data_IF_795206274355
#
_entry.id   IF_795206274355
#
_cell.length_a   1.000
_cell.length_b   1.000
_cell.length_c   1.000
_cell.angle_alpha   90.00
_cell.angle_beta   90.00
_cell.angle_gamma   90.00
#
_symmetry.space_group_name_H-M   'P 1'
#
loop_
_entity.id
_entity.type
_entity.pdbx_description
1 polymer ?
#
# COMPACT_ATOMS: atom_id res chain seq x y z
N UNK A 1 54.97 -39.40 -26.27
CA UNK A 1 54.06 -38.77 -26.62
C UNK A 1 53.23 -37.65 -25.73
N UNK A 2 53.14 -36.70 -26.18
CA UNK A 2 53.16 -35.01 -25.37
C UNK A 2 51.86 -34.89 -24.99
N UNK A 3 52.51 -34.21 -23.41
CA UNK A 3 52.23 -32.48 -22.97
C UNK A 3 50.94 -32.78 -22.30
N UNK A 4 50.81 -32.50 -20.91
CA UNK A 4 50.65 -30.86 -20.52
C UNK A 4 49.29 -31.26 -19.38
N UNK A 5 49.51 -31.41 -18.39
CA UNK A 5 48.88 -29.83 -17.23
C UNK A 5 48.18 -29.31 -16.87
N UNK A 6 47.36 -29.10 -16.08
CA UNK A 6 46.57 -27.93 -15.21
C UNK A 6 45.17 -27.95 -15.50
N UNK A 7 44.01 -28.11 -14.61
CA UNK A 7 42.64 -27.24 -14.58
C UNK A 7 42.11 -27.57 -13.85
N UNK A 8 42.35 -27.21 -12.26
CA UNK A 8 41.90 -26.92 -11.46
C UNK A 8 41.00 -25.20 -11.54
N UNK A 9 39.85 -25.11 -11.94
CA UNK A 9 39.26 -24.47 -12.28
C UNK A 9 39.04 -23.58 -10.10
N UNK A 10 39.51 -22.91 -10.17
CA UNK A 10 39.87 -21.69 -9.55
C UNK A 10 37.81 -21.54 -9.35
N UNK A 11 37.17 -21.38 -8.26
CA UNK A 11 36.05 -20.74 -8.02
C UNK A 11 35.82 -19.34 -8.34
N UNK A 12 35.05 -18.87 -9.49
CA UNK A 12 34.92 -17.72 -10.08
C UNK A 12 34.29 -16.99 -8.71
N UNK A 13 34.84 -15.98 -7.76
CA UNK A 13 34.62 -14.55 -7.17
C UNK A 13 33.35 -14.74 -8.20
N UNK A 14 32.24 -14.79 -7.16
CA UNK A 14 30.52 -14.61 -7.58
C UNK A 14 31.01 -12.87 -7.38
N UNK A 15 31.02 -11.64 -8.58
CA UNK A 15 30.99 -10.73 -8.81
C UNK A 15 29.51 -11.08 -8.35
N UNK A 16 28.77 -10.38 -6.72
CA UNK A 16 27.73 -10.24 -6.78
C UNK A 16 27.03 -9.30 -7.76
N UNK A 17 26.28 -9.64 -8.50
CA UNK A 17 25.85 -8.70 -9.46
C UNK A 17 25.12 -7.86 -9.12
N UNK A 18 25.69 -6.57 -9.54
CA UNK A 18 25.33 -5.34 -9.20
C UNK A 18 24.20 -4.68 -8.89
N UNK A 19 22.53 -5.84 -9.53
CA UNK A 19 21.63 -5.08 -9.08
C UNK A 19 21.22 -5.84 -7.77
N UNK A 20 21.43 -6.90 -7.44
CA UNK A 20 21.23 -7.37 -6.30
C UNK A 20 21.19 -6.18 -5.06
N UNK A 21 22.71 -5.40 -5.09
CA UNK A 21 22.33 -4.22 -3.99
C UNK A 21 21.57 -3.26 -4.08
N UNK A 22 20.52 -3.34 -5.73
CA UNK A 22 19.14 -2.42 -5.72
C UNK A 22 18.25 -3.50 -5.09
N UNK A 23 18.10 -5.11 -5.15
CA UNK A 23 17.23 -5.58 -4.63
C UNK A 23 16.56 -5.23 -3.36
N UNK A 24 15.85 -4.29 -2.94
CA UNK A 24 15.15 -4.16 -1.78
C UNK A 24 13.49 -4.71 -1.98
N UNK A 25 13.40 -5.74 -1.00
CA UNK A 25 12.30 -6.38 -0.46
C UNK A 25 11.39 -4.89 0.02
N UNK A 26 10.62 -4.86 -1.56
CA UNK A 26 10.04 -3.59 -1.74
C UNK A 26 8.46 -3.42 -0.57
N UNK A 27 8.07 -4.59 -0.65
CA UNK A 27 6.96 -5.12 0.54
C UNK A 27 7.19 -4.56 1.93
N UNK A 28 8.71 -5.36 2.55
CA UNK A 28 8.87 -4.78 3.99
C UNK A 28 9.19 -3.64 4.21
N UNK A 29 9.89 -2.69 3.47
CA UNK A 29 9.61 -1.05 3.45
C UNK A 29 8.14 -0.33 3.42
N UNK A 30 7.43 -1.02 2.27
CA UNK A 30 6.22 -0.42 2.33
C UNK A 30 4.82 -1.13 3.40
N UNK A 31 5.48 -2.58 4.00
CA UNK A 31 4.38 -2.56 5.39
C UNK A 31 4.88 -1.36 6.39
N UNK A 32 5.86 -1.52 6.79
CA UNK A 32 5.96 -0.17 7.86
C UNK A 32 6.17 0.71 7.49
N UNK A 33 5.90 1.59 6.40
CA UNK A 33 5.47 2.82 6.32
C UNK A 33 4.03 2.76 6.13
N UNK A 34 3.47 2.25 5.66
CA UNK A 34 1.80 1.84 5.53
C UNK A 34 1.61 2.04 6.54
N UNK A 35 2.68 1.40 8.09
CA UNK A 35 1.99 1.05 9.56
C UNK A 35 1.49 2.19 9.94
N UNK A 36 2.75 2.76 9.99
CA UNK A 36 3.47 4.34 10.52
C UNK A 36 2.18 5.44 9.83
N UNK A 37 1.66 5.51 8.82
CA UNK A 37 0.91 6.53 7.59
C UNK A 37 -0.40 6.59 8.79
N UNK A 38 -0.94 4.84 8.43
CA UNK A 38 -2.07 4.90 9.17
C UNK A 38 -2.39 4.92 10.79
N UNK A 39 -0.85 4.56 11.74
CA UNK A 39 -1.12 4.87 13.17
C UNK A 39 -2.02 5.92 13.68
N UNK A 40 -2.29 5.92 14.77
CA UNK A 40 -3.27 6.94 14.99
C UNK A 40 -4.80 7.58 14.37
N UNK A 41 -4.35 7.01 13.27
CA UNK A 41 -5.47 7.70 12.31
C UNK A 41 -6.90 6.62 11.83
N UNK A 42 -6.20 5.20 11.22
CA UNK A 42 -7.40 4.05 11.26
C UNK A 42 -6.74 2.76 11.99
N UNK A 43 -7.59 2.07 12.90
CA UNK A 43 -7.15 0.62 12.94
C UNK A 43 -8.29 -0.41 12.07
N UNK A 44 -7.02 -1.64 11.91
CA UNK A 44 -7.54 -2.52 11.35
C UNK A 44 -8.25 -3.62 12.51
N UNK A 45 -9.44 -3.94 12.88
CA UNK A 45 -10.05 -4.81 13.22
C UNK A 45 -10.07 -6.38 12.83
N UNK A 46 -8.65 -7.47 13.48
CA UNK A 46 -8.35 -8.46 13.23
C UNK A 46 -8.87 -9.83 12.99
N UNK A 47 -10.19 -9.28 13.19
CA UNK A 47 -11.05 -10.84 12.70
C UNK A 47 -11.81 -10.45 11.77
N UNK A 48 -12.69 -9.05 11.58
CA UNK A 48 -13.39 -8.96 10.54
C UNK A 48 -12.80 -8.17 9.48
N UNK A 49 -11.91 -7.33 9.42
CA UNK A 49 -11.08 -6.66 8.87
C UNK A 49 -11.87 -5.17 8.32
N UNK A 50 -12.46 -4.95 9.73
CA UNK A 50 -13.59 -3.48 9.27
C UNK A 50 -12.49 -2.64 10.17
N UNK A 51 -12.50 -1.24 9.35
CA UNK A 51 -12.17 -0.31 10.20
C UNK A 51 -12.83 0.80 10.90
N UNK A 52 -11.89 1.00 11.86
CA UNK A 52 -11.84 1.89 13.67
C UNK A 52 -11.42 3.12 12.86
N UNK A 53 -12.22 4.05 12.69
CA UNK A 53 -11.54 5.65 12.85
C UNK A 53 -11.26 5.60 14.09
N UNK A 54 -9.52 6.49 14.86
CA UNK A 54 -9.24 6.34 15.74
C UNK A 54 -9.20 8.11 15.51
N UNK A 55 -8.08 9.14 16.80
CA UNK A 55 -8.19 10.28 17.11
C UNK A 55 -8.07 11.50 15.94
N UNK A 56 -7.08 11.23 15.14
CA UNK A 56 -6.44 12.05 14.02
C UNK A 56 -7.31 11.46 13.30
N UNK A 57 -8.51 10.78 12.48
CA UNK A 57 -9.41 10.25 11.26
C UNK A 57 -9.70 11.85 11.43
N UNK A 58 -10.28 12.36 12.74
CA UNK A 58 -11.39 13.36 12.75
C UNK A 58 -10.66 15.03 12.41
N UNK A 59 -8.70 14.49 12.64
CA UNK A 59 -8.49 16.18 12.06
C UNK A 59 -8.22 16.27 10.08
N UNK A 60 -8.12 15.24 9.40
CA UNK A 60 -7.80 14.79 8.33
C UNK A 60 -9.05 15.65 7.77
N UNK A 61 -9.09 16.26 6.43
CA UNK A 61 -9.97 16.72 5.35
C UNK A 61 -10.88 15.54 4.78
N UNK A 62 -11.84 15.18 4.15
CA UNK A 62 -12.50 14.46 3.66
C UNK A 62 -11.77 13.19 2.64
N UNK A 63 -10.70 14.44 1.89
CA UNK A 63 -9.68 13.37 0.71
C UNK A 63 -9.03 12.59 1.36
N UNK A 64 -8.25 13.04 2.42
CA UNK A 64 -7.21 12.63 3.43
C UNK A 64 -8.01 11.43 4.18
N UNK A 65 -8.73 11.33 4.76
CA UNK A 65 -9.66 10.71 5.22
C UNK A 65 -10.20 9.36 3.96
N UNK A 66 -10.21 9.77 2.67
CA UNK A 66 -10.58 8.96 1.78
C UNK A 66 -9.25 8.01 1.31
N UNK A 67 -8.11 8.30 0.96
CA UNK A 67 -7.26 7.85 1.04
C UNK A 67 -6.08 6.59 2.55
N UNK A 68 -6.69 7.60 3.19
CA UNK A 68 -6.12 6.96 4.88
C UNK A 68 -7.29 5.59 5.19
N UNK A 69 -8.49 5.49 4.14
CA UNK A 69 -9.42 4.03 4.83
C UNK A 69 -8.68 3.20 3.17
N UNK A 70 -8.41 3.78 1.91
CA UNK A 70 -7.77 2.78 1.28
C UNK A 70 -6.35 1.96 1.71
N UNK A 71 -5.90 3.04 1.97
CA UNK A 71 -4.34 2.60 2.88
C UNK A 71 -4.70 1.43 4.25
N UNK A 72 -5.57 1.57 4.58
CA UNK A 72 -5.62 0.97 5.60
C UNK A 72 -6.23 -0.96 5.35
N UNK A 73 -7.29 -0.25 4.25
CA UNK A 73 -7.57 -2.08 3.64
C UNK A 73 -6.56 -2.64 3.23
N UNK A 74 -5.28 -1.73 2.47
CA UNK A 74 -4.08 -2.38 1.97
C UNK A 74 -3.50 -3.14 3.02
N UNK A 75 -2.98 -2.66 4.05
CA UNK A 75 -3.19 -3.09 5.47
C UNK A 75 -3.44 -4.49 5.93
N UNK A 76 -5.21 -4.02 6.04
CA UNK A 76 -5.45 -5.56 6.04
C UNK A 76 -5.11 -6.99 4.84
N UNK A 77 -4.99 -6.51 3.64
CA UNK A 77 -4.64 -7.53 2.72
C UNK A 77 -3.29 -7.92 3.42
N UNK A 78 -2.54 -7.07 3.42
CA UNK A 78 -0.41 -7.11 4.18
C UNK A 78 -0.46 -8.29 4.94
N UNK A 79 -1.52 -7.84 6.22
CA UNK A 79 -1.98 -8.92 7.00
C UNK A 79 -2.98 -10.33 7.39
N UNK A 80 -3.54 -9.84 5.58
CA UNK A 80 -4.29 -11.54 5.25
C UNK A 80 -5.24 -11.44 6.09
N UNK A 81 -5.73 -10.84 6.42
CA UNK A 81 -7.41 -10.28 6.90
C UNK A 81 -8.27 -10.11 6.17
N UNK A 82 -8.34 -9.75 5.03
CA UNK A 82 -8.83 -9.58 3.54
C UNK A 82 -8.20 -9.38 2.32
N UNK A 83 -9.05 -10.74 1.49
CA UNK A 83 -8.03 -10.82 0.05
C UNK A 83 -8.40 -9.69 -0.51
N UNK A 84 -7.06 -10.10 -1.26
CA UNK A 84 -6.43 -8.95 -2.63
C UNK A 84 -7.96 -8.70 -3.18
N UNK A 85 -8.54 -9.63 -3.77
CA UNK A 85 -10.09 -8.88 -4.60
C UNK A 85 -11.02 -8.31 -3.62
N UNK A 86 -10.37 -8.45 -2.36
CA UNK A 86 -11.54 -7.31 -1.76
C UNK A 86 -10.89 -5.83 -1.14
N UNK A 87 -9.56 -5.69 -1.79
CA UNK A 87 -8.68 -4.47 -1.03
C UNK A 87 -9.21 -3.41 -1.65
N UNK A 88 -10.08 -3.12 -2.67
CA UNK A 88 -10.83 -1.98 -2.59
C UNK A 88 -12.54 -1.42 -2.16
N UNK A 89 -13.60 -0.55 -2.44
CA UNK A 89 -14.12 -0.15 -1.50
C UNK A 89 -14.95 0.63 -2.82
N UNK A 90 -16.31 0.45 -3.22
CA UNK A 90 -17.41 0.89 -3.96
C UNK A 90 -17.44 2.94 -2.87
N UNK A 91 -17.60 3.68 -4.25
CA UNK A 91 -18.34 4.75 -3.78
C UNK A 91 -19.35 5.10 -3.22
N UNK A 92 -20.30 4.28 -3.17
CA UNK A 92 -21.53 3.97 -2.10
C UNK A 92 -20.90 3.23 -0.55
N UNK A 93 -20.25 2.39 -0.53
CA UNK A 93 -19.74 2.07 1.03
C UNK A 93 -18.83 3.31 1.43
N UNK A 94 -18.23 3.61 0.69
CA UNK A 94 -17.09 5.11 1.19
C UNK A 94 -18.00 6.32 1.52
N UNK A 95 -19.11 6.40 0.83
CA UNK A 95 -20.17 7.60 0.77
C UNK A 95 -20.87 7.30 2.67
N UNK A 96 -21.39 6.10 2.66
CA UNK A 96 -22.07 5.85 3.81
C UNK A 96 -21.21 5.93 5.05
N UNK A 97 -19.48 5.45 4.94
CA UNK A 97 -19.26 5.29 6.14
C UNK A 97 -18.18 6.70 6.45
N UNK A 98 -18.27 7.84 5.77
CA UNK A 98 -17.47 9.16 5.08
C UNK A 98 -18.03 9.97 5.47
N UNK A 99 -19.39 9.74 5.03
CA UNK A 99 -20.68 11.40 4.87
C UNK A 99 -20.25 12.28 3.87
N UNK A 100 -20.03 12.08 3.37
CA UNK A 100 -19.34 12.90 1.78
C UNK A 100 -20.52 11.93 0.31
N UNK A 101 -21.16 12.57 -0.71
CA UNK A 101 -21.98 12.37 -1.46
C UNK A 101 -20.94 11.43 -2.11
N UNK A 102 -21.43 9.86 -3.05
CA UNK A 102 -20.78 9.40 -3.69
C UNK A 102 -20.36 10.12 -4.92
N UNK A 103 -20.56 10.78 -5.29
CA UNK A 103 -20.43 11.87 -6.22
C UNK A 103 -19.26 12.50 -6.02
N UNK A 104 -18.89 13.00 -5.29
CA UNK A 104 -17.86 13.51 -4.28
C UNK A 104 -16.45 12.31 -3.90
N UNK A 105 -16.75 11.04 -3.86
CA UNK A 105 -15.93 10.07 -3.63
C UNK A 105 -15.66 9.77 -5.00
N UNK A 106 -16.43 9.78 -5.53
CA UNK A 106 -15.82 9.66 -7.05
C UNK A 106 -14.82 10.57 -7.62
N UNK A 107 -15.05 11.82 -7.55
CA UNK A 107 -14.26 13.29 -7.25
C UNK A 107 -12.53 12.37 -7.20
N UNK A 108 -12.58 11.95 -5.43
CA UNK A 108 -11.97 11.83 -4.95
C UNK A 108 -10.74 10.97 -5.34
N UNK A 109 -11.28 9.48 -6.09
CA UNK A 109 -10.91 8.55 -7.02
C UNK A 109 -10.07 9.16 -8.06
N UNK A 110 -10.13 9.94 -8.50
CA UNK A 110 -9.33 10.88 -9.39
C UNK A 110 -7.88 11.21 -9.24
N UNK A 111 -7.70 10.60 -8.33
CA UNK A 111 -5.69 10.78 -7.74
C UNK A 111 -4.91 9.97 -8.08
N UNK A 112 -3.91 10.00 -9.11
CA UNK A 112 -3.04 9.29 -9.35
C UNK A 112 -2.49 7.77 -9.19
N UNK A 113 -2.87 7.93 -7.86
CA UNK A 113 -2.56 6.48 -6.88
C UNK A 113 -3.52 6.22 -6.54
N UNK A 114 -4.79 6.27 -7.34
CA UNK A 114 -5.87 5.45 -6.97
C UNK A 114 -6.16 4.82 -7.99
N UNK A 115 -7.14 3.34 -8.09
CA UNK A 115 -7.31 2.64 -9.29
C UNK A 115 -8.87 2.56 -8.83
N UNK A 116 -9.83 2.67 -9.73
CA UNK A 116 -10.68 2.19 -10.12
C UNK A 116 -11.53 0.83 -10.52
N UNK A 117 -11.39 -0.32 -9.49
CA UNK A 117 -11.65 -1.61 -10.82
C UNK A 117 -12.45 -2.27 -9.28
N UNK A 118 -13.61 -3.04 -10.49
CA UNK A 118 -14.86 -3.91 -10.06
C UNK A 118 -14.57 -4.94 -9.55
N UNK A 119 -13.53 -5.59 -10.09
CA UNK A 119 -12.91 -7.19 -9.91
C UNK A 119 -11.83 -7.28 -8.63
N UNK A 120 -11.70 -5.80 -7.93
CA UNK A 120 -11.02 -5.51 -6.87
C UNK A 120 -12.21 -4.77 -6.02
N UNK A 121 -13.63 -4.45 -5.93
CA UNK A 121 -14.38 -4.16 -5.50
C UNK A 121 -14.53 -2.48 -5.25
N UNK A 122 -13.76 -1.97 -6.23
CA UNK A 122 -13.73 -0.53 -6.74
C UNK A 122 -12.55 0.13 -6.51
N UNK A 123 -12.65 1.49 -5.49
CA UNK A 123 -11.41 1.95 -5.32
C UNK A 123 -10.43 1.58 -4.59
N UNK A 124 -9.22 1.22 -4.87
CA UNK A 124 -7.96 0.99 -4.00
C UNK A 124 -6.96 1.62 -4.75
N UNK A 125 -5.61 1.44 -4.16
CA UNK A 125 -4.49 1.84 -3.96
C UNK A 125 -3.51 0.92 -4.61
N UNK A 126 -3.22 0.55 -5.42
CA UNK A 126 -2.24 -0.35 -5.76
C UNK A 126 -0.80 -0.60 -5.36
N UNK A 127 -0.35 -1.95 -5.09
CA UNK A 127 1.06 -1.94 -3.79
C UNK A 127 2.24 -1.41 -4.39
N UNK A 128 2.09 -1.01 -5.90
CA UNK A 128 3.66 -0.05 -6.56
C UNK A 128 2.98 1.86 -6.17
N UNK A 129 1.59 1.67 -5.64
CA UNK A 129 1.48 3.28 -5.15
C UNK A 129 1.30 3.60 -4.02
N UNK A 130 1.33 2.88 -2.80
CA UNK A 130 1.17 3.00 -1.78
C UNK A 130 2.20 3.51 -1.47
N UNK A 131 3.28 3.91 -1.24
CA UNK A 131 4.56 5.77 -1.12
C UNK A 131 3.77 6.73 -1.80
N UNK A 132 3.37 6.73 -2.77
CA UNK A 132 2.42 7.98 -3.09
C UNK A 132 1.66 8.71 -2.37
N UNK A 133 0.71 7.38 -1.65
CA UNK A 133 -0.43 7.72 -1.20
C UNK A 133 0.22 8.22 0.43
N UNK A 134 0.93 7.44 0.45
CA UNK A 134 2.23 7.84 2.37
C UNK A 134 2.64 9.02 1.73
N UNK A 135 2.95 9.94 0.93
CA UNK A 135 3.76 11.14 0.96
C UNK A 135 2.27 11.74 0.73
N UNK A 136 1.33 11.59 0.04
CA UNK A 136 0.20 12.48 0.41
C UNK A 136 -0.38 13.03 1.64
N UNK A 137 -0.35 11.75 2.30
CA UNK A 137 -1.01 12.10 3.56
C UNK A 137 -0.25 12.69 4.97
N UNK A 138 0.99 12.49 4.46
CA UNK A 138 2.02 13.63 5.58
C UNK A 138 2.19 14.80 5.01
N UNK A 139 1.83 15.18 3.48
CA UNK A 139 1.83 16.66 3.33
C UNK A 139 0.50 17.18 4.13
N UNK A 140 -0.44 16.69 3.95
CA UNK A 140 -1.60 17.03 4.53
C UNK A 140 -1.66 17.51 6.43
N UNK A 141 -0.76 16.54 6.42
CA UNK A 141 -0.76 16.71 8.00
C UNK A 141 0.17 18.40 8.43
N UNK A 142 1.08 18.38 7.44
CA UNK A 142 2.04 20.03 7.76
C UNK A 142 1.29 21.24 7.59
N UNK A 143 0.30 21.20 7.07
CA UNK A 143 -0.69 22.47 6.70
C UNK A 143 -1.39 23.15 7.94
#
# INVERSE_FOLDING_TARGET
MLIVSLGRFEMSDSEEDPLQRVVVDKEAISREQLADAIDGVLGVDGDSGELVPQADYHELDNKSRFVARLLARRAAVALDIIDEEEVGASSGDLAERMGPSSSTIQNYGSLDFVTNDDDHGGYYIPSHSVGLAIEYLSDDAEE
#
